data_IF_180265204760
#
_entry.id   IF_180265204760
#
_cell.length_a   1.000
_cell.length_b   1.000
_cell.length_c   1.000
_cell.angle_alpha   90.00
_cell.angle_beta   90.00
_cell.angle_gamma   90.00
#
_symmetry.space_group_name_H-M   'P 1'
#
loop_
_entity.id
_entity.type
_entity.pdbx_description
1 polymer ?
#
# COMPACT_ATOMS: atom_id res chain seq x y z
N UNK A 1 -21.79 -55.37 5.75
CA UNK A 1 -22.37 -55.96 4.73
C UNK A 1 -23.75 -55.29 4.53
N UNK A 2 -24.38 -55.44 3.15
CA UNK A 2 -25.80 -54.09 3.03
C UNK A 2 -25.37 -53.05 2.47
N UNK A 3 -25.04 -52.48 0.94
CA UNK A 3 -24.61 -51.40 0.14
C UNK A 3 -25.83 -50.82 -0.13
N UNK A 4 -25.01 -49.51 -1.37
CA UNK A 4 -25.84 -48.87 -2.63
C UNK A 4 -26.69 -47.24 -2.05
N UNK A 5 -26.14 -46.04 -2.38
CA UNK A 5 -25.89 -46.08 -3.57
C UNK A 5 -25.20 -44.42 -4.19
N UNK A 6 -24.76 -44.82 -5.20
CA UNK A 6 -24.27 -43.65 -5.77
C UNK A 6 -24.68 -43.28 -6.59
N UNK A 7 -24.98 -41.73 -7.01
CA UNK A 7 -25.28 -41.29 -8.24
C UNK A 7 -24.70 -40.56 -9.59
N UNK A 8 -24.34 -41.49 -10.39
CA UNK A 8 -23.51 -40.98 -11.34
C UNK A 8 -24.24 -39.64 -12.65
N UNK A 9 -23.46 -38.63 -12.01
CA UNK A 9 -24.47 -37.44 -13.48
C UNK A 9 -23.72 -37.20 -14.91
N UNK A 10 -24.37 -37.56 -15.45
CA UNK A 10 -24.22 -37.64 -17.45
C UNK A 10 -23.74 -36.90 -17.96
N UNK A 11 -23.10 -36.51 -18.95
CA UNK A 11 -23.01 -35.59 -20.02
C UNK A 11 -23.86 -35.11 -20.87
N UNK A 12 -23.81 -34.19 -21.11
CA UNK A 12 -24.33 -33.59 -22.95
C UNK A 12 -23.70 -32.12 -22.63
N UNK A 13 -22.74 -31.69 -23.82
CA UNK A 13 -22.81 -32.34 -24.98
C UNK A 13 -23.64 -31.24 -26.12
N UNK A 14 -23.20 -30.39 -26.53
CA UNK A 14 -23.93 -28.98 -27.15
C UNK A 14 -22.61 -28.47 -27.98
N UNK A 15 -22.72 -28.80 -29.45
CA UNK A 15 -21.77 -28.13 -30.28
C UNK A 15 -22.27 -27.54 -31.13
N UNK A 16 -22.65 -25.95 -31.77
CA UNK A 16 -22.57 -25.13 -32.58
C UNK A 16 -21.58 -24.26 -32.84
N UNK A 17 -20.97 -24.37 -34.34
CA UNK A 17 -21.39 -23.89 -35.02
C UNK A 17 -21.67 -22.52 -35.24
N UNK A 18 -21.10 -21.45 -35.45
CA UNK A 18 -22.00 -20.63 -36.37
C UNK A 18 -20.78 -20.06 -37.40
N UNK A 19 -20.75 -20.01 -39.03
CA UNK A 19 -19.88 -19.14 -39.74
C UNK A 19 -20.76 -18.12 -40.05
N UNK A 20 -20.02 -17.51 -40.94
CA UNK A 20 -20.26 -16.37 -41.62
C UNK A 20 -21.03 -15.10 -41.11
N UNK A 21 -20.76 -13.67 -41.29
CA UNK A 21 -20.00 -13.16 -42.50
C UNK A 21 -18.90 -11.91 -42.39
N UNK A 22 -18.20 -12.27 -43.62
CA UNK A 22 -17.49 -11.22 -43.91
C UNK A 22 -18.14 -9.93 -44.41
N UNK A 23 -18.31 -9.31 -44.45
CA UNK A 23 -18.45 -8.07 -45.53
C UNK A 23 -17.79 -6.47 -44.73
N UNK A 24 -17.83 -5.29 -45.22
CA UNK A 24 -17.96 -4.56 -45.04
C UNK A 24 -17.02 -3.16 -44.80
N UNK A 25 -15.71 -3.12 -45.62
CA UNK A 25 -14.76 -1.79 -45.34
C UNK A 25 -15.33 -0.34 -45.99
N UNK A 26 -16.30 0.38 -44.91
CA UNK A 26 -16.34 1.58 -45.58
C UNK A 26 -15.42 2.60 -44.42
N UNK A 27 -14.98 3.23 -45.20
CA UNK A 27 -14.15 4.48 -44.93
C UNK A 27 -14.95 5.82 -45.08
N UNK A 28 -15.55 6.00 -43.50
CA UNK A 28 -15.87 7.33 -43.43
C UNK A 28 -14.93 8.51 -43.25
N UNK A 29 -14.71 9.28 -43.74
CA UNK A 29 -14.33 10.34 -43.18
C UNK A 29 -14.13 11.19 -43.14
N UNK A 30 -14.33 11.67 -41.74
CA UNK A 30 -15.09 12.52 -40.79
C UNK A 30 -14.63 13.99 -41.57
N UNK A 31 -15.28 14.88 -41.90
CA UNK A 31 -14.59 16.25 -41.57
C UNK A 31 -14.65 16.58 -40.12
N UNK A 32 -12.87 17.56 -40.46
CA UNK A 32 -12.72 18.26 -39.45
C UNK A 32 -14.01 19.52 -39.44
N UNK A 33 -14.18 20.09 -38.48
CA UNK A 33 -14.57 21.48 -38.35
C UNK A 33 -13.15 22.39 -38.54
N UNK A 34 -12.50 22.77 -39.42
CA UNK A 34 -11.58 24.20 -39.45
C UNK A 34 -12.42 25.14 -38.28
N UNK A 35 -11.17 25.01 -37.16
CA UNK A 35 -11.58 26.22 -36.47
C UNK A 35 -10.64 27.30 -36.83
N UNK A 36 -10.93 28.40 -37.76
CA UNK A 36 -10.32 29.57 -38.12
C UNK A 36 -10.11 30.26 -37.15
N UNK A 37 -8.81 30.20 -35.89
CA UNK A 37 -8.62 31.17 -35.17
C UNK A 37 -8.08 32.81 -35.87
N UNK A 38 -9.20 33.56 -36.17
CA UNK A 38 -8.32 35.21 -36.13
C UNK A 38 -7.46 35.62 -35.20
N UNK A 39 -5.91 35.22 -35.81
CA UNK A 39 -4.99 36.05 -35.17
C UNK A 39 -4.84 37.89 -34.74
N UNK A 40 -5.48 37.64 -32.87
CA UNK A 40 -4.80 38.87 -32.77
C UNK A 40 -3.36 38.72 -32.68
N UNK A 41 -2.52 39.62 -33.15
CA UNK A 41 -1.28 40.11 -32.99
C UNK A 41 -1.02 41.64 -32.11
N UNK A 42 -0.09 41.29 -30.86
CA UNK A 42 0.08 41.97 -29.97
C UNK A 42 0.13 41.82 -28.41
N UNK A 43 1.28 40.73 -28.07
CA UNK A 43 1.37 40.90 -26.76
C UNK A 43 3.05 40.21 -26.53
N UNK A 44 3.48 40.81 -26.10
CA UNK A 44 4.62 40.35 -25.19
C UNK A 44 5.05 38.77 -24.96
N UNK A 45 5.80 38.52 -25.91
CA UNK A 45 6.24 37.02 -25.46
C UNK A 45 7.50 36.64 -24.58
N UNK A 46 6.61 37.21 -23.15
CA UNK A 46 7.24 36.55 -21.84
C UNK A 46 7.07 35.22 -21.88
N UNK A 47 8.30 34.22 -22.05
CA UNK A 47 8.40 32.90 -21.63
C UNK A 47 7.29 32.57 -20.09
N UNK A 48 6.28 32.62 -19.80
CA UNK A 48 5.79 32.51 -18.91
C UNK A 48 5.82 31.17 -18.41
N UNK A 49 6.43 30.50 -17.44
CA UNK A 49 6.78 29.19 -16.97
C UNK A 49 5.75 28.89 -16.60
N UNK A 50 5.14 27.91 -16.73
CA UNK A 50 3.92 26.77 -16.27
C UNK A 50 4.18 25.98 -15.18
N UNK A 51 3.01 26.65 -14.36
CA UNK A 51 3.14 26.00 -12.88
C UNK A 51 1.90 25.33 -12.88
N UNK A 52 2.34 23.81 -12.21
CA UNK A 52 1.71 22.68 -12.29
C UNK A 52 1.77 22.33 -11.11
N UNK A 53 0.68 21.91 -10.46
CA UNK A 53 0.33 21.23 -9.10
C UNK A 53 -0.18 20.46 -8.96
N UNK A 54 0.42 19.51 -8.40
CA UNK A 54 -0.11 17.70 -8.26
C UNK A 54 -0.77 17.81 -6.65
N UNK A 55 -1.84 17.74 -6.29
CA UNK A 55 -2.73 17.68 -5.31
C UNK A 55 -2.83 16.21 -4.90
N UNK A 56 -2.37 15.46 -3.93
CA UNK A 56 -2.92 14.34 -3.74
C UNK A 56 -3.92 14.38 -2.41
N UNK A 57 -5.31 14.24 -2.56
CA UNK A 57 -6.36 14.16 -1.83
C UNK A 57 -6.70 12.80 -1.15
N UNK A 58 -6.84 12.90 0.11
CA UNK A 58 -6.96 11.66 0.85
C UNK A 58 -8.59 11.72 0.69
N UNK A 59 -9.11 10.55 0.29
CA UNK A 59 -10.82 10.22 0.14
C UNK A 59 -11.84 10.77 1.53
N UNK A 60 -10.82 10.33 2.68
CA UNK A 60 -11.07 10.77 4.13
C UNK A 60 -10.52 10.59 4.73
N UNK A 61 -10.39 11.87 5.45
CA UNK A 61 -8.85 12.13 6.28
C UNK A 61 -8.88 10.92 7.22
N UNK A 62 -7.35 10.26 6.89
CA UNK A 62 -6.63 9.64 7.77
C UNK A 62 -6.82 10.13 8.95
N UNK A 63 -7.26 8.90 9.79
CA UNK A 63 -6.97 9.76 11.32
C UNK A 63 -6.12 10.06 11.73
N UNK A 64 -5.70 11.12 12.59
CA UNK A 64 -4.50 11.97 12.86
C UNK A 64 -3.73 11.38 14.33
N UNK A 65 -4.61 9.86 14.64
CA UNK A 65 -3.34 8.58 15.58
C UNK A 65 -3.20 7.23 14.29
N UNK A 66 -2.95 7.53 12.80
CA UNK A 66 -2.98 6.14 12.27
C UNK A 66 -1.65 6.70 11.68
N UNK A 67 -0.56 8.22 12.37
CA UNK A 67 0.75 8.20 12.17
C UNK A 67 1.51 7.80 13.23
N UNK A 68 2.30 6.91 13.84
CA UNK A 68 3.35 6.37 14.69
C UNK A 68 3.86 7.97 14.58
N UNK A 69 4.34 8.37 16.35
CA UNK A 69 4.42 9.71 16.68
C UNK A 69 6.04 9.45 15.92
N UNK A 70 6.50 9.08 16.03
CA UNK A 70 8.07 8.77 16.17
C UNK A 70 8.64 8.63 14.15
N UNK A 71 7.21 8.50 13.72
CA UNK A 71 8.02 8.85 12.50
C UNK A 71 7.16 9.79 11.80
N UNK A 72 7.84 10.78 11.10
CA UNK A 72 7.97 11.98 10.45
C UNK A 72 6.97 11.49 9.53
N UNK A 73 5.77 10.62 9.09
CA UNK A 73 6.18 10.19 7.70
C UNK A 73 4.28 11.40 7.57
N UNK A 74 3.47 11.91 8.38
CA UNK A 74 2.34 12.64 7.91
C UNK A 74 2.08 13.32 9.18
N UNK A 75 1.84 14.70 9.05
CA UNK A 75 1.66 15.88 9.67
C UNK A 75 2.06 15.14 11.06
N UNK A 76 2.94 16.14 11.75
CA UNK A 76 3.75 16.28 13.01
C UNK A 76 2.21 17.42 13.81
N UNK A 77 1.61 16.59 14.98
CA UNK A 77 0.98 17.66 15.60
C UNK A 77 1.29 18.86 16.19
N UNK A 78 2.60 19.42 15.65
CA UNK A 78 3.14 20.45 16.32
C UNK A 78 3.38 21.79 14.76
N UNK A 79 2.72 21.12 14.10
CA UNK A 79 2.44 22.42 12.47
C UNK A 79 3.22 21.90 11.25
N UNK A 80 2.69 21.43 10.23
CA UNK A 80 2.71 21.74 9.00
C UNK A 80 4.17 20.87 8.19
N UNK A 81 4.73 20.20 9.25
CA UNK A 81 6.06 19.55 8.69
C UNK A 81 5.50 18.39 8.01
N UNK A 82 5.76 18.13 6.86
CA UNK A 82 5.82 16.31 6.07
C UNK A 82 7.36 16.37 5.16
N UNK A 83 8.30 16.55 5.87
CA UNK A 83 9.88 16.49 5.32
C UNK A 83 10.10 15.19 4.81
N UNK A 84 9.65 13.71 5.43
CA UNK A 84 10.38 12.67 4.60
C UNK A 84 9.29 12.02 3.55
N UNK A 85 7.87 12.19 3.72
CA UNK A 85 6.73 12.18 2.47
C UNK A 85 7.25 13.14 1.35
N UNK A 86 7.41 14.91 1.43
CA UNK A 86 7.79 15.15 0.54
C UNK A 86 9.50 14.32 0.06
N UNK A 87 10.74 13.63 0.85
CA UNK A 87 11.65 13.71 0.18
C UNK A 87 11.79 12.37 -0.75
N UNK A 88 10.33 10.98 -0.15
CA UNK A 88 9.92 9.90 -1.05
C UNK A 88 9.53 10.64 -2.05
N UNK A 89 8.48 11.36 -1.74
CA UNK A 89 7.82 11.44 -3.39
C UNK A 89 8.62 12.39 -4.62
N UNK A 90 9.07 13.03 -3.90
CA UNK A 90 10.41 14.11 -4.55
C UNK A 90 11.76 13.04 -5.40
N UNK A 91 11.60 11.84 -4.61
CA UNK A 91 12.73 11.11 -5.21
C UNK A 91 12.08 9.75 -6.49
N UNK A 92 10.56 9.55 -6.25
CA UNK A 92 9.90 9.09 -7.14
C UNK A 92 9.57 9.91 -8.69
N UNK A 93 9.07 11.21 -8.17
CA UNK A 93 8.86 12.19 -8.96
C UNK A 93 10.57 12.39 -10.44
N UNK A 94 11.60 12.82 -9.24
CA UNK A 94 12.90 13.07 -9.74
C UNK A 94 13.46 11.66 -10.35
N UNK A 95 13.24 10.51 -10.42
CA UNK A 95 13.72 9.08 -10.61
C UNK A 95 12.66 9.12 -12.26
N UNK A 96 11.66 9.46 -12.43
CA UNK A 96 10.99 9.77 -13.71
C UNK A 96 10.95 10.93 -14.21
N UNK A 97 11.17 11.79 -13.81
CA UNK A 97 11.56 13.30 -14.64
C UNK A 97 12.87 13.40 -14.56
N UNK A 98 14.12 12.68 -14.46
CA UNK A 98 15.80 12.30 -14.13
C UNK A 98 16.64 13.32 -15.13
N UNK A 99 15.85 14.57 -15.93
CA UNK A 99 16.34 15.23 -16.98
C UNK A 99 15.66 16.53 -16.67
N UNK A 100 15.22 17.07 -15.99
CA UNK A 100 14.11 17.99 -15.69
C UNK A 100 14.51 19.27 -14.93
N UNK A 101 15.40 18.81 -13.70
CA UNK A 101 16.09 19.73 -12.91
C UNK A 101 15.07 20.15 -12.03
N UNK A 102 13.73 20.33 -11.68
CA UNK A 102 12.37 20.59 -11.53
C UNK A 102 12.91 21.19 -9.83
N UNK A 103 12.37 22.51 -9.52
CA UNK A 103 12.25 22.93 -8.33
C UNK A 103 10.53 22.44 -8.14
N UNK A 104 9.98 22.17 -6.36
CA UNK A 104 8.92 21.83 -6.34
C UNK A 104 8.55 22.63 -5.10
N UNK A 105 7.59 23.56 -5.12
CA UNK A 105 7.06 24.00 -3.32
C UNK A 105 6.02 22.70 -3.35
N UNK A 106 5.94 22.92 -1.96
CA UNK A 106 5.18 21.81 -1.30
C UNK A 106 4.54 22.88 -0.03
N UNK A 107 3.25 21.60 0.04
CA UNK A 107 2.49 22.36 1.28
C UNK A 107 1.53 20.88 1.77
N UNK A 108 1.33 20.81 2.37
CA UNK A 108 0.60 19.71 3.40
C UNK A 108 -0.24 19.97 3.91
N UNK A 109 -1.35 19.63 3.89
CA UNK A 109 -2.65 19.90 5.03
C UNK A 109 -3.19 18.02 5.34
N UNK A 110 -3.99 18.34 6.57
CA UNK A 110 -4.90 17.02 7.13
C UNK A 110 -5.31 16.22 5.87
N UNK A 111 -5.38 16.64 4.90
CA UNK A 111 -6.98 16.46 4.03
C UNK A 111 -5.73 16.10 2.58
N UNK A 112 -5.00 17.06 2.33
CA UNK A 112 -3.96 16.62 0.78
C UNK A 112 -2.72 17.29 0.91
N UNK A 113 -1.64 16.54 0.26
CA UNK A 113 -0.35 16.87 -0.05
C UNK A 113 -0.01 17.65 -1.54
N UNK A 114 0.25 18.72 -1.31
CA UNK A 114 0.25 19.61 -2.97
C UNK A 114 1.40 19.53 -2.80
N UNK A 115 2.30 18.84 -4.53
CA UNK A 115 3.27 19.09 -5.00
C UNK A 115 3.60 20.07 -6.35
N UNK A 116 3.87 21.34 -6.11
CA UNK A 116 3.82 22.38 -7.10
C UNK A 116 5.47 22.36 -7.94
N UNK A 117 5.29 22.57 -9.20
CA UNK A 117 6.42 22.86 -9.65
C UNK A 117 6.41 23.43 -10.74
N UNK A 118 7.36 24.84 -11.23
CA UNK A 118 7.40 25.88 -12.51
C UNK A 118 8.33 24.74 -13.70
N UNK A 119 7.66 24.37 -14.68
CA UNK A 119 7.94 23.94 -15.92
C UNK A 119 8.13 24.99 -16.66
N UNK A 120 9.27 25.07 -17.69
CA UNK A 120 9.84 26.17 -18.62
C UNK A 120 8.76 25.45 -19.76
N UNK A 121 8.59 26.58 -20.50
CA UNK A 121 7.79 26.17 -21.39
C UNK A 121 8.21 25.20 -22.95
N UNK A 122 9.74 25.58 -23.10
CA UNK A 122 9.93 25.59 -24.38
C UNK A 122 10.23 23.40 -24.35
N UNK A 123 10.00 22.60 -22.96
CA UNK A 123 10.20 21.15 -22.77
C UNK A 123 9.04 20.76 -22.82
N UNK A 124 7.93 21.64 -22.85
CA UNK A 124 6.68 20.99 -22.16
C UNK A 124 5.80 20.98 -23.99
N UNK A 125 6.24 19.88 -24.91
CA UNK A 125 4.78 19.85 -26.03
C UNK A 125 4.85 18.69 -25.92
N UNK A 126 5.23 17.58 -25.42
CA UNK A 126 5.14 16.00 -25.57
C UNK A 126 4.32 15.62 -24.50
N UNK A 127 3.23 14.78 -25.20
CA UNK A 127 2.94 13.73 -24.41
C UNK A 127 3.22 12.62 -23.35
N UNK A 128 4.38 12.47 -23.63
CA UNK A 128 5.52 11.95 -22.77
C UNK A 128 5.96 12.59 -21.42
N UNK A 129 5.66 13.77 -21.74
CA UNK A 129 5.71 14.91 -19.78
C UNK A 129 4.62 14.25 -19.05
N UNK A 130 3.89 14.44 -19.53
CA UNK A 130 2.32 14.21 -18.76
C UNK A 130 2.13 12.99 -18.35
N UNK A 131 2.46 11.67 -19.60
CA UNK A 131 2.52 10.08 -19.44
C UNK A 131 3.85 9.97 -18.45
N UNK A 132 4.42 10.82 -18.63
CA UNK A 132 5.40 10.36 -16.65
C UNK A 132 5.28 11.08 -15.34
N UNK A 133 4.65 11.92 -15.52
CA UNK A 133 3.98 13.00 -14.28
C UNK A 133 2.68 11.77 -13.91
N UNK A 134 1.89 11.54 -14.78
CA UNK A 134 0.82 10.67 -14.44
C UNK A 134 1.72 9.40 -14.06
N UNK A 135 2.14 8.68 -14.37
CA UNK A 135 2.62 7.65 -14.11
C UNK A 135 3.37 7.58 -13.18
N UNK A 136 4.82 8.98 -12.81
CA UNK A 136 5.55 8.89 -11.43
C UNK A 136 4.39 8.92 -9.89
N UNK A 137 3.12 10.19 -10.38
CA UNK A 137 2.00 9.89 -9.10
C UNK A 137 1.54 8.65 -8.90
N UNK A 138 1.26 7.91 -10.24
CA UNK A 138 0.41 6.42 -10.01
C UNK A 138 1.92 6.21 -9.38
N UNK A 139 3.00 5.98 -9.63
CA UNK A 139 4.30 5.00 -8.66
C UNK A 139 4.20 5.20 -7.46
N UNK A 140 4.03 6.91 -7.39
CA UNK A 140 4.33 7.49 -5.69
C UNK A 140 2.81 6.76 -4.81
N UNK A 141 1.70 6.97 -5.25
CA UNK A 141 0.49 6.35 -4.53
C UNK A 141 0.62 4.98 -4.65
N UNK A 142 0.94 3.73 -5.76
CA UNK A 142 0.86 2.66 -5.42
C UNK A 142 2.22 2.39 -4.52
N UNK A 143 3.42 2.75 -4.58
CA UNK A 143 4.51 1.97 -4.06
C UNK A 143 4.91 2.82 -2.81
N UNK A 144 4.15 4.19 -2.46
CA UNK A 144 4.21 4.73 -1.22
C UNK A 144 3.30 5.03 -0.24
N UNK A 145 1.95 5.12 -0.68
CA UNK A 145 1.16 5.29 0.18
C UNK A 145 -0.23 4.50 -0.07
N UNK A 146 -0.29 3.45 -1.12
CA UNK A 146 -1.05 1.86 -0.76
C UNK A 146 -0.71 0.95 0.01
N UNK A 147 0.36 0.94 0.37
CA UNK A 147 1.20 0.22 1.47
C UNK A 147 1.23 0.88 2.89
N UNK A 148 1.19 2.09 2.90
CA UNK A 148 0.56 2.81 4.35
C UNK A 148 -0.67 2.45 4.82
N UNK A 149 -1.61 2.68 3.54
CA UNK A 149 -3.02 3.08 3.87
C UNK A 149 -4.01 1.76 4.32
N UNK A 150 -3.83 0.55 3.18
CA UNK A 150 -4.56 0.15 2.65
C UNK A 150 -6.24 0.41 1.98
N UNK A 151 -6.49 -0.45 1.23
CA UNK A 151 -8.21 -0.86 0.90
C UNK A 151 -9.35 0.23 1.33
N UNK A 152 -9.18 1.44 1.23
CA UNK A 152 -10.50 2.47 1.45
C UNK A 152 -10.73 3.87 1.40
N UNK A 153 -8.56 4.11 0.73
CA UNK A 153 -8.22 5.56 0.61
C UNK A 153 -8.31 5.35 -0.83
N UNK A 154 -8.73 5.88 -0.96
CA UNK A 154 -8.82 6.64 -2.70
C UNK A 154 -7.56 7.50 -2.69
N UNK A 155 -7.36 7.72 -3.83
CA UNK A 155 -6.28 8.74 -3.50
C UNK A 155 -6.65 9.50 -4.66
N UNK A 156 -6.98 11.16 -5.17
CA UNK A 156 -7.65 11.79 -6.03
C UNK A 156 -6.45 12.68 -6.58
N UNK A 157 -5.48 12.32 -7.24
CA UNK A 157 -4.49 13.29 -7.84
C UNK A 157 -4.73 14.57 -8.97
N UNK A 158 -4.65 15.72 -8.54
CA UNK A 158 -5.53 16.87 -9.22
C UNK A 158 -4.48 17.87 -9.79
N UNK A 159 -4.88 18.32 -11.24
CA UNK A 159 -3.99 19.82 -11.06
C UNK A 159 -4.73 20.63 -10.82
N UNK A 160 -4.37 21.91 -10.22
CA UNK A 160 -4.95 23.04 -9.73
C UNK A 160 -4.47 23.88 -10.84
N UNK A 161 -4.17 23.64 -11.89
CA UNK A 161 -3.30 24.65 -13.10
C UNK A 161 -4.01 23.71 -14.44
N UNK A 162 -4.80 24.84 -15.30
CA UNK A 162 -5.55 23.59 -16.10
C UNK A 162 -4.76 24.07 -17.84
N UNK A 163 -3.98 24.73 -18.05
CA UNK A 163 -2.95 24.75 -18.91
C UNK A 163 -2.49 24.36 -19.53
N UNK A 164 -1.43 23.61 -18.53
CA UNK A 164 -0.08 22.61 -19.21
C UNK A 164 -0.44 20.81 -18.90
N UNK A 165 -1.11 20.91 -18.18
CA UNK A 165 -1.29 19.23 -18.02
C UNK A 165 -2.69 19.09 -18.77
N UNK A 166 -2.59 19.19 -19.93
CA UNK A 166 -3.85 18.57 -20.91
C UNK A 166 -3.76 17.39 -21.80
N UNK A 167 -4.27 16.48 -21.57
CA UNK A 167 -5.04 15.69 -21.12
C UNK A 167 -4.99 15.12 -19.57
N UNK A 168 -4.90 16.15 -18.59
CA UNK A 168 -5.08 15.53 -17.33
C UNK A 168 -6.48 15.64 -17.04
N UNK A 169 -7.17 14.00 -16.12
CA UNK A 169 -9.06 14.23 -16.36
C UNK A 169 -8.94 15.74 -15.49
N UNK A 170 -9.49 16.63 -15.73
CA UNK A 170 -10.66 17.50 -14.63
C UNK A 170 -10.88 16.29 -13.38
N UNK A 171 -11.34 15.23 -13.41
CA UNK A 171 -12.12 14.79 -12.32
C UNK A 171 -10.70 14.00 -11.38
N UNK A 172 -9.40 14.30 -11.56
CA UNK A 172 -8.48 13.84 -11.32
C UNK A 172 -8.03 12.17 -11.47
N UNK A 173 -7.16 11.90 -11.37
CA UNK A 173 -6.62 10.16 -10.84
C UNK A 173 -7.37 9.85 -9.87
N UNK A 174 -8.06 8.75 -9.64
CA UNK A 174 -8.41 8.28 -8.58
C UNK A 174 -7.68 6.99 -8.73
N UNK A 175 -6.43 6.58 -8.09
CA UNK A 175 -5.65 5.44 -7.99
C UNK A 175 -6.21 4.92 -6.90
N UNK A 176 -7.45 3.60 -6.86
CA UNK A 176 -7.94 2.67 -5.33
C UNK A 176 -6.53 1.86 -5.16
N UNK A 177 -6.05 1.96 -3.83
CA UNK A 177 -5.29 0.77 -3.68
C UNK A 177 -5.83 -0.39 -3.88
N UNK A 178 -5.44 -1.31 -4.91
CA UNK A 178 -5.71 -2.65 -5.13
C UNK A 178 -5.73 -3.41 -3.50
N UNK A 179 -6.88 -3.89 -3.14
CA UNK A 179 -6.76 -4.80 -2.43
C UNK A 179 -5.54 -6.11 -2.42
N UNK A 180 -4.85 -6.50 -1.26
CA UNK A 180 -3.86 -7.39 -1.55
C UNK A 180 -4.48 -8.41 -2.54
N UNK A 181 -3.48 -9.05 -3.40
CA UNK A 181 -3.54 -9.81 -4.57
C UNK A 181 -4.28 -11.18 -4.16
N UNK A 182 -3.67 -11.45 -2.87
CA UNK A 182 -3.89 -12.65 -2.39
C UNK A 182 -4.40 -12.66 -0.63
N UNK A 183 -5.58 -13.41 -0.60
CA UNK A 183 -6.48 -13.56 0.88
C UNK A 183 -5.12 -14.39 1.61
N UNK A 184 -4.80 -13.30 2.80
CA UNK A 184 -4.07 -13.41 3.80
C UNK A 184 -4.38 -12.95 4.89
N UNK A 185 -4.29 -13.73 5.72
CA UNK A 185 -4.27 -15.36 6.14
C UNK A 185 -4.92 -16.25 5.28
N UNK A 186 -4.56 -17.14 4.60
CA UNK A 186 -5.32 -18.66 4.20
C UNK A 186 -6.27 -18.95 5.58
N UNK A 187 -7.14 -18.32 5.78
CA UNK A 187 -8.60 -18.50 7.40
C UNK A 187 -9.86 -17.54 6.58
N UNK A 188 -10.93 -18.24 6.97
CA UNK A 188 -11.86 -18.05 6.33
C UNK A 188 -12.23 -16.59 8.03
N UNK A 189 -12.14 -15.40 7.69
CA UNK A 189 -12.03 -14.35 9.22
C UNK A 189 -11.83 -12.88 8.41
N UNK A 190 -12.67 -11.84 9.34
CA UNK A 190 -12.22 -10.93 8.83
C UNK A 190 -10.86 -9.97 9.13
N UNK A 191 -10.42 -9.66 7.50
CA UNK A 191 -8.91 -9.92 7.55
C UNK A 191 -8.81 -7.89 7.26
N UNK A 192 -10.24 -7.44 7.44
CA UNK A 192 -10.11 -5.86 7.00
C UNK A 192 -8.85 -5.09 8.54
N UNK A 193 -8.02 -4.34 8.12
CA UNK A 193 -8.11 -3.35 9.05
C UNK A 193 -8.68 -2.73 10.02
N UNK A 194 -8.71 -2.74 11.69
CA UNK A 194 -9.58 -1.99 12.92
C UNK A 194 -10.74 -3.34 12.94
N UNK A 195 -10.62 -4.70 12.41
CA UNK A 195 -11.51 -5.55 12.97
C UNK A 195 -10.81 -6.21 14.30
N UNK A 196 -9.63 -5.38 14.88
CA UNK A 196 -9.44 -5.81 15.89
C UNK A 196 -9.10 -4.56 16.96
N UNK A 197 -9.14 -4.55 18.29
CA UNK A 197 -8.86 -3.30 18.99
C UNK A 197 -7.45 -2.95 18.77
N UNK A 198 -6.38 -3.49 18.50
CA UNK A 198 -5.60 -3.59 17.94
C UNK A 198 -4.74 -3.93 16.47
N UNK A 199 -3.61 -3.13 16.97
CA UNK A 199 -3.25 -3.05 15.56
C UNK A 199 -1.18 -3.18 15.24
N UNK A 200 -0.94 -3.85 13.94
CA UNK A 200 0.35 -3.65 13.87
C UNK A 200 0.88 -2.15 13.39
N UNK A 201 1.65 -1.43 14.27
CA UNK A 201 2.65 -0.64 13.53
C UNK A 201 3.15 -0.42 12.06
N UNK A 202 2.90 0.52 11.31
CA UNK A 202 3.47 0.07 9.80
C UNK A 202 5.04 0.40 9.69
N UNK A 203 5.18 0.32 10.92
CA UNK A 203 6.76 0.44 10.06
C UNK A 203 7.44 -0.52 10.99
N UNK A 204 8.20 -1.20 10.51
CA UNK A 204 9.24 -2.06 11.27
C UNK A 204 10.72 -1.83 11.87
N UNK A 205 11.29 -1.88 13.28
CA UNK A 205 12.78 -1.62 13.59
C UNK A 205 13.25 -2.70 13.40
N UNK A 206 14.85 -2.29 13.27
CA UNK A 206 15.79 -3.01 12.70
C UNK A 206 16.91 -3.12 14.30
N UNK A 207 16.84 -3.97 14.84
CA UNK A 207 17.71 -4.09 15.93
C UNK A 207 18.80 -5.22 15.83
N UNK A 208 19.99 -5.10 15.97
CA UNK A 208 21.10 -6.16 16.41
C UNK A 208 20.12 -7.78 16.94
N UNK A 209 20.73 -9.07 16.88
CA UNK A 209 20.05 -10.43 16.84
C UNK A 209 20.77 -10.92 17.86
N UNK A 210 20.69 -12.22 18.18
CA UNK A 210 20.87 -12.61 19.76
C UNK A 210 22.34 -13.15 19.33
N UNK A 211 22.86 -13.23 17.86
CA UNK A 211 23.94 -13.12 17.83
C UNK A 211 24.51 -11.89 16.92
N UNK A 212 25.71 -11.64 16.53
CA UNK A 212 26.59 -11.01 16.07
C UNK A 212 26.17 -11.05 14.17
N UNK A 213 25.97 -11.95 13.87
CA UNK A 213 25.23 -12.36 12.47
C UNK A 213 23.82 -12.62 12.54
N UNK A 214 23.34 -12.30 13.30
CA UNK A 214 22.05 -12.08 13.08
C UNK A 214 20.82 -10.51 13.40
N UNK A 215 20.59 -10.88 12.18
CA UNK A 215 19.43 -9.40 12.31
C UNK A 215 18.03 -9.66 13.35
N UNK A 216 17.23 -8.59 13.66
CA UNK A 216 15.88 -9.03 14.15
C UNK A 216 14.99 -7.68 13.72
N UNK A 217 14.02 -7.97 12.49
CA UNK A 217 13.04 -7.27 12.57
C UNK A 217 11.86 -7.12 13.48
N UNK A 218 11.47 -6.41 13.88
CA UNK A 218 10.32 -6.03 15.06
C UNK A 218 9.01 -5.46 14.44
N UNK A 219 8.04 -5.70 14.71
CA UNK A 219 6.88 -4.88 14.97
C UNK A 219 6.47 -5.08 15.48
N UNK A 220 6.06 -3.49 16.23
CA UNK A 220 4.76 -2.95 17.21
C UNK A 220 3.59 -3.18 17.60
N UNK A 221 2.84 -3.58 18.22
CA UNK A 221 1.44 -3.72 18.39
C UNK A 221 0.97 -2.74 18.87
N UNK A 222 0.31 -1.69 18.25
CA UNK A 222 -0.44 -0.68 18.85
C UNK A 222 -1.76 -0.84 19.31
N UNK A 223 -2.50 0.00 19.90
CA UNK A 223 -4.37 0.26 19.54
C UNK A 223 -4.53 0.58 18.05
N UNK A 224 -5.73 -0.29 18.19
CA UNK A 224 -6.30 0.79 16.49
C UNK A 224 -6.91 1.25 16.74
N UNK A 225 -6.63 2.55 15.91
CA UNK A 225 -7.20 4.10 15.52
C UNK A 225 -8.93 3.98 16.06
N UNK A 226 -9.60 5.20 17.07
CA UNK A 226 -10.79 5.15 17.54
C UNK A 226 -11.72 4.93 16.42
N UNK A 227 -11.64 5.91 15.32
CA UNK A 227 -12.59 5.32 14.40
C UNK A 227 -12.84 3.90 13.34
N UNK A 228 -12.23 2.77 13.87
CA UNK A 228 -11.67 1.67 13.46
C UNK A 228 -11.64 0.46 14.75
N UNK A 229 -12.95 1.27 15.18
CA UNK A 229 -13.24 0.26 16.37
C UNK A 229 -13.68 -0.75 15.97
N UNK A 230 -13.07 -2.05 16.39
CA UNK A 230 -14.11 -3.25 16.28
C UNK A 230 -15.10 -3.78 16.79
N UNK A 231 -16.29 -3.93 16.17
CA UNK A 231 -17.37 -4.10 16.51
C UNK A 231 -17.54 -5.86 16.81
N UNK A 232 -18.66 -6.11 17.85
CA UNK A 232 -19.38 -7.30 17.56
C UNK A 232 -18.36 -8.18 18.30
N UNK A 233 -18.25 -9.70 17.50
CA UNK A 233 -17.02 -10.40 18.40
C UNK A 233 -15.47 -10.42 18.51
N UNK A 234 -15.24 -8.63 17.78
CA UNK A 234 -13.88 -8.83 17.89
C UNK A 234 -13.28 -8.18 18.69
N UNK A 235 -14.47 -7.11 19.12
CA UNK A 235 -13.94 -6.68 20.13
C UNK A 235 -13.40 -6.34 21.35
N UNK A 236 -13.24 -7.78 21.80
CA UNK A 236 -12.60 -8.12 23.47
C UNK A 236 -12.10 -9.39 22.59
N UNK A 237 -10.76 -10.21 23.25
CA UNK A 237 -10.53 -11.36 23.34
C UNK A 237 -8.93 -11.22 23.59
N UNK A 238 -8.08 -12.46 22.88
CA UNK A 238 -6.78 -12.89 23.14
C UNK A 238 -6.71 -13.17 21.82
N UNK A 239 -5.04 -12.59 21.39
CA UNK A 239 -4.12 -12.70 20.84
C UNK A 239 -3.89 -14.02 20.99
N UNK A 240 -3.88 -15.03 19.48
CA UNK A 240 -3.50 -16.63 19.55
C UNK A 240 -2.13 -16.65 18.75
N UNK A 241 -2.02 -15.99 17.53
CA UNK A 241 -0.50 -15.62 17.01
C UNK A 241 -0.77 -14.52 15.74
N UNK A 242 0.30 -14.10 15.84
CA UNK A 242 0.53 -12.86 14.62
C UNK A 242 1.09 -14.09 13.46
N UNK A 243 0.66 -13.53 12.20
CA UNK A 243 1.35 -14.51 11.13
C UNK A 243 1.69 -13.88 10.10
N UNK A 244 2.68 -13.96 9.27
CA UNK A 244 3.82 -12.67 8.59
C UNK A 244 3.66 -13.75 6.84
N UNK A 245 3.18 -12.99 5.96
CA UNK A 245 3.20 -13.34 4.49
C UNK A 245 4.46 -13.79 4.70
N UNK A 246 5.14 -14.83 3.89
CA UNK A 246 6.45 -14.53 3.71
C UNK A 246 7.04 -16.49 3.09
N UNK A 247 7.79 -16.30 2.00
CA UNK A 247 8.43 -17.74 1.48
C UNK A 247 8.77 -18.29 2.40
N UNK A 248 8.02 -19.46 2.30
CA UNK A 248 8.41 -20.84 3.06
C UNK A 248 9.65 -21.62 2.87
N UNK A 249 9.80 -21.12 1.25
CA UNK A 249 11.38 -21.97 0.71
C UNK A 249 12.56 -21.19 1.69
N UNK A 250 12.29 -19.86 2.27
CA UNK A 250 13.34 -19.35 2.83
C UNK A 250 12.89 -19.79 4.45
N UNK A 251 12.38 -20.76 4.98
CA UNK A 251 12.13 -21.20 6.34
C UNK A 251 13.40 -21.28 7.09
N UNK A 252 14.48 -21.52 6.39
CA UNK A 252 15.84 -22.03 7.16
C UNK A 252 16.77 -20.90 7.09
N UNK A 253 16.29 -19.70 6.88
CA UNK A 253 16.76 -17.98 7.19
C UNK A 253 16.16 -17.77 8.56
N UNK A 254 15.40 -18.48 8.85
CA UNK A 254 14.60 -17.16 10.02
C UNK A 254 15.00 -18.51 10.97
N UNK A 255 15.73 -17.65 12.00
CA UNK A 255 16.31 -18.36 12.91
C UNK A 255 15.61 -18.75 14.20
N UNK A 256 15.02 -17.47 14.88
CA UNK A 256 13.66 -17.47 16.15
C UNK A 256 13.06 -16.28 15.96
N UNK A 257 12.06 -16.60 16.63
CA UNK A 257 10.80 -15.46 17.09
C UNK A 257 10.64 -14.59 18.35
N UNK A 258 10.98 -13.61 18.35
CA UNK A 258 10.18 -13.32 19.91
C UNK A 258 9.36 -12.38 19.97
N UNK A 259 8.71 -12.45 21.56
CA UNK A 259 7.61 -11.65 21.73
C UNK A 259 7.96 -11.29 22.51
N UNK A 260 8.52 -9.24 23.30
CA UNK A 260 8.40 -8.53 24.08
C UNK A 260 7.21 -7.93 24.77
N UNK A 261 7.02 -8.53 25.53
CA UNK A 261 5.76 -7.76 26.80
C UNK A 261 5.53 -6.22 26.68
N UNK A 262 4.65 -5.82 27.01
CA UNK A 262 4.97 -4.23 27.28
C UNK A 262 5.53 -3.98 28.33
N UNK A 263 5.56 -4.91 29.23
CA UNK A 263 6.36 -4.93 30.98
C UNK A 263 7.84 -5.04 30.47
N UNK A 264 8.25 -5.39 29.04
CA UNK A 264 9.59 -5.92 28.96
C UNK A 264 9.84 -7.31 28.83
N UNK A 265 9.33 -8.02 29.28
CA UNK A 265 9.18 -9.67 29.70
C UNK A 265 9.52 -9.98 27.91
N UNK A 266 10.78 -10.78 27.84
CA UNK A 266 11.02 -11.09 26.42
C UNK A 266 10.62 -13.06 26.73
N UNK A 267 9.65 -13.09 25.61
CA UNK A 267 9.71 -14.57 25.18
C UNK A 267 10.35 -15.20 23.76
N UNK A 268 11.11 -16.00 23.72
CA UNK A 268 11.75 -16.45 22.97
C UNK A 268 11.27 -18.09 22.09
N UNK A 269 10.91 -18.19 20.49
CA UNK A 269 9.93 -19.52 20.33
C UNK A 269 11.30 -19.55 19.14
N UNK A 270 10.99 -21.42 18.64
CA UNK A 270 11.41 -21.73 17.68
C UNK A 270 10.19 -21.06 16.50
N UNK A 271 10.81 -20.42 15.34
CA UNK A 271 9.72 -20.06 14.20
C UNK A 271 8.98 -21.32 13.96
N UNK A 272 7.22 -21.10 13.82
CA UNK A 272 6.68 -22.20 13.20
C UNK A 272 6.16 -21.92 11.92
N UNK A 273 6.29 -22.69 10.69
CA UNK A 273 5.32 -22.32 9.71
C UNK A 273 4.34 -23.08 9.14
N UNK A 274 3.41 -22.46 8.40
CA UNK A 274 2.13 -23.31 8.18
C UNK A 274 2.01 -24.56 7.38
N UNK A 275 1.41 -24.90 6.44
CA UNK A 275 1.62 -25.90 5.54
C UNK A 275 2.73 -25.40 4.15
N UNK A 276 3.35 -26.42 3.79
CA UNK A 276 4.00 -26.11 2.66
C UNK A 276 2.68 -25.70 1.34
N UNK A 277 3.67 -24.63 1.00
CA UNK A 277 2.65 -23.64 -0.10
C UNK A 277 1.79 -22.44 0.88
N UNK A 278 1.67 -22.49 1.68
CA UNK A 278 0.72 -21.59 2.68
C UNK A 278 1.39 -19.82 2.72
N UNK A 279 2.95 -19.93 2.82
CA UNK A 279 3.75 -19.15 2.77
C UNK A 279 3.69 -18.41 4.21
N UNK A 280 3.48 -18.77 5.20
CA UNK A 280 2.86 -18.06 6.16
C UNK A 280 4.06 -18.82 7.33
N UNK A 281 4.50 -18.03 7.97
CA UNK A 281 5.13 -17.85 9.52
C UNK A 281 4.54 -17.14 10.88
N UNK A 282 4.39 -18.54 11.78
CA UNK A 282 3.67 -18.21 12.64
C UNK A 282 4.18 -18.10 14.13
N UNK A 283 3.90 -16.20 14.62
CA UNK A 283 4.54 -16.57 15.63
C UNK A 283 3.35 -16.71 16.78
N UNK A 284 3.45 -17.87 17.42
CA UNK A 284 2.58 -18.21 18.39
C UNK A 284 2.66 -17.71 19.96
N UNK A 285 1.08 -17.19 20.38
CA UNK A 285 1.58 -16.76 21.97
C UNK A 285 0.00 -16.66 22.13
N UNK A 286 -0.90 -17.43 22.82
CA UNK A 286 -2.09 -17.94 23.23
C UNK A 286 -2.30 -17.16 24.25
N UNK A 287 -1.09 -16.20 25.15
CA UNK A 287 -2.21 -15.64 26.49
C UNK A 287 -2.40 -14.66 26.68
N UNK A 288 -2.23 -13.55 25.83
CA UNK A 288 -1.95 -12.13 25.77
C UNK A 288 -3.42 -12.07 25.56
N UNK A 289 -4.18 -10.98 26.38
CA UNK A 289 -5.44 -10.19 26.27
C UNK A 289 -4.74 -8.55 25.08
N UNK A 290 -6.35 -8.88 24.40
CA UNK A 290 -5.96 -7.31 23.52
C UNK A 290 -5.41 -6.26 24.37
N UNK A 291 -5.86 -5.54 25.74
CA UNK A 291 -4.99 -4.65 26.34
C UNK A 291 -3.18 -4.78 26.69
N UNK A 292 -3.06 -6.30 27.16
CA UNK A 292 -1.90 -6.50 27.50
C UNK A 292 -0.85 -6.82 26.11
N UNK A 293 -1.77 -6.52 24.80
CA UNK A 293 -1.19 -6.75 23.16
C UNK A 293 -0.73 -5.40 23.12
N UNK A 294 -1.32 -4.41 23.31
CA UNK A 294 -1.03 -2.91 22.96
C UNK A 294 0.83 -2.57 23.73
N UNK A 295 1.70 -2.10 22.96
CA UNK A 295 3.23 -2.11 23.48
C UNK A 295 4.10 -3.12 23.35
N UNK A 296 3.31 -3.82 23.16
CA UNK A 296 4.40 -5.59 22.89
C UNK A 296 4.74 -5.00 21.38
N UNK A 297 6.04 -5.92 21.37
CA UNK A 297 6.41 -5.99 19.85
C UNK A 297 6.69 -7.55 19.52
N UNK A 298 6.51 -7.95 18.19
CA UNK A 298 7.06 -9.63 17.32
C UNK A 298 8.13 -9.40 16.63
N UNK A 299 8.92 -9.92 17.39
CA UNK A 299 10.29 -9.90 16.17
C UNK A 299 10.49 -11.27 15.57
N UNK A 300 11.09 -11.28 13.89
CA UNK A 300 11.94 -12.37 13.84
C UNK A 300 13.27 -12.19 13.62
N UNK A 301 14.06 -13.01 14.10
CA UNK A 301 15.44 -13.10 14.08
C UNK A 301 15.66 -13.85 12.62
N UNK A 302 16.50 -13.21 11.89
CA UNK A 302 17.24 -13.49 10.36
C UNK A 302 18.04 -13.79 10.68
N UNK A 303 19.00 -14.91 9.30
CA UNK A 303 20.41 -14.73 9.11
C UNK A 303 20.88 -13.53 8.71
N UNK A 304 22.27 -12.92 9.16
CA UNK A 304 22.89 -12.28 8.63
C UNK A 304 23.02 -11.89 7.42
N UNK A 305 23.21 -12.74 6.57
CA UNK A 305 23.29 -12.68 4.84
C UNK A 305 21.72 -11.71 4.54
N UNK A 306 20.54 -12.19 4.89
CA UNK A 306 18.91 -11.22 4.71
C UNK A 306 19.39 -9.89 5.21
N UNK A 307 19.92 -8.86 4.48
CA UNK A 307 19.81 -7.43 4.32
C UNK A 307 18.19 -6.74 4.99
N UNK A 308 17.26 -7.02 4.09
CA UNK A 308 16.39 -6.62 3.97
C UNK A 308 14.93 -7.67 4.82
N UNK A 309 13.84 -7.35 5.19
CA UNK A 309 13.03 -8.65 5.48
C UNK A 309 12.20 -8.93 4.10
N UNK A 310 12.12 -8.09 3.55
CA UNK A 310 11.42 -8.27 1.93
C UNK A 310 12.21 -9.09 1.14
N UNK A 311 12.89 -9.37 1.75
CA UNK A 311 13.86 -10.80 0.99
C UNK A 311 13.35 -12.07 1.33
N UNK A 312 12.00 -11.85 2.97
CA UNK A 312 11.92 -13.01 2.69
C UNK A 312 10.20 -12.67 2.77
N UNK A 313 9.95 -12.06 2.62
CA UNK A 313 8.26 -11.88 2.03
C UNK A 313 7.75 -11.43 0.75
N UNK A 314 6.96 -12.03 0.93
CA UNK A 314 6.11 -12.34 -0.42
C UNK A 314 5.63 -10.82 -1.39
N UNK A 315 5.58 -10.45 -2.86
CA UNK A 315 5.16 -9.41 -3.20
C UNK A 315 6.15 -8.16 -2.96
N UNK A 316 6.97 -8.25 -2.13
CA UNK A 316 8.08 -7.06 -2.56
C UNK A 316 7.47 -5.93 -1.05
N UNK A 317 6.62 -6.60 -0.47
CA UNK A 317 6.31 -6.20 1.06
C UNK A 317 5.52 -6.97 2.24
N UNK A 318 6.52 -7.09 3.43
CA UNK A 318 6.07 -7.47 4.47
C UNK A 318 4.31 -7.61 4.70
N UNK A 319 3.57 -8.37 5.10
CA UNK A 319 2.52 -8.21 5.70
C UNK A 319 2.22 -9.36 6.69
N UNK A 320 1.58 -8.79 7.81
CA UNK A 320 1.24 -9.09 9.15
C UNK A 320 -0.01 -9.03 9.67
N UNK A 321 -0.58 -10.14 10.12
CA UNK A 321 -1.97 -10.55 10.07
C UNK A 321 -1.93 -11.02 12.26
N UNK A 322 -2.78 -10.33 12.72
CA UNK A 322 -2.91 -10.58 13.94
C UNK A 322 -4.08 -11.49 14.40
N UNK A 323 -3.73 -12.46 14.76
CA UNK A 323 -5.23 -13.89 14.83
C UNK A 323 -5.78 -13.74 16.01
N UNK A 324 -6.97 -13.27 16.42
CA UNK A 324 -7.76 -13.83 17.75
C UNK A 324 -7.94 -15.00 18.05
N UNK A 325 -8.45 -15.38 19.35
CA UNK A 325 -8.66 -16.97 19.93
C UNK A 325 -9.69 -17.91 18.97
N UNK A 326 -10.66 -16.94 18.54
CA UNK A 326 -12.18 -17.42 17.79
C UNK A 326 -11.16 -17.81 16.35
N UNK A 327 -10.04 -16.89 16.14
CA UNK A 327 -9.78 -17.15 14.40
C UNK A 327 -10.84 -16.50 13.27
N UNK A 328 -11.76 -15.38 13.96
CA UNK A 328 -12.96 -15.62 13.25
C UNK A 328 -12.20 -13.44 12.72
N UNK A 329 -11.54 -12.74 13.46
CA UNK A 329 -10.97 -11.27 13.14
C UNK A 329 -9.61 -11.77 12.69
N UNK A 330 -8.64 -11.30 11.87
CA UNK A 330 -7.46 -11.49 11.75
C UNK A 330 -7.02 -10.47 10.87
N UNK A 331 -6.92 -9.15 11.38
CA UNK A 331 -6.49 -7.44 10.37
C UNK A 331 -5.33 -7.83 10.27
N UNK A 332 -5.08 -7.75 8.96
CA UNK A 332 -3.66 -8.12 8.53
C UNK A 332 -3.18 -6.31 7.87
N UNK A 333 -1.68 -6.23 8.01
CA UNK A 333 -1.10 -4.84 7.63
C UNK A 333 0.47 -5.02 7.17
N UNK A 334 0.33 -4.13 6.16
CA UNK A 334 1.48 -4.03 5.48
C UNK A 334 2.41 -3.62 6.34
N UNK A 335 3.49 -3.85 6.51
CA UNK A 335 4.53 -3.22 7.01
C UNK A 335 5.86 -2.98 6.55
N UNK A 336 6.38 -1.48 6.33
CA UNK A 336 7.16 -0.78 5.76
C UNK A 336 8.84 -1.11 6.13
N UNK A 337 9.96 -1.11 6.07
CA UNK A 337 11.09 -1.33 6.28
C UNK A 337 11.52 0.09 7.19
N UNK A 338 12.65 -0.55 8.30
CA UNK A 338 12.36 0.72 8.87
C UNK A 338 13.60 2.19 8.45
#
# INVERSE_FOLDING_TARGET
MTPLFRPTFQTQGFIAWFLISSVGLMVAAALLPQVTMTGGHGGNNTTASCKTCLVFGFATPPPALAYPRNNKFFYDSWGSKCNTSYSNIQKYLNKQLHNLNLTYDFTCSPEDIKFCTSIPPLEIKNQLYNTTIVEGAKGAIRDFFCPAVRAAYGFTVRSESDDCLQPFPHDGLDVVCDPLPVRFPDLNCNNTPGALPIAISPVMSRVQGTKNTTILYCFNITSAPVNETAQGSCSAGKLTNARIWADDTKCNLVRRVRITEAGGRQVWSKPSWSRAGENSLQIKRSRLTFEEAIGSQICIEVDGGVEKLTDICLGGTCYVSIVNRKRNCCPTYPVSPP
#
